data_IF_754045124770
#
_entry.id   IF_754045124770
#
_cell.length_a   1.000
_cell.length_b   1.000
_cell.length_c   1.000
_cell.angle_alpha   90.00
_cell.angle_beta   90.00
_cell.angle_gamma   90.00
#
_symmetry.space_group_name_H-M   'P 1'
#
loop_
_entity.id
_entity.type
_entity.pdbx_description
1 polymer ?
#
# COMPACT_ATOMS: atom_id res chain seq x y z
N UNK A 1 15.11 12.02 30.17
CA UNK A 1 13.53 12.16 29.27
C UNK A 1 13.38 13.46 30.74
N UNK A 2 14.20 14.32 31.30
CA UNK A 2 13.84 15.62 32.45
C UNK A 2 13.60 16.45 31.60
N UNK A 3 13.79 16.60 29.90
CA UNK A 3 13.05 17.42 28.80
C UNK A 3 12.38 17.05 27.89
N UNK A 4 11.41 15.66 28.29
CA UNK A 4 10.68 15.29 27.18
C UNK A 4 8.94 14.73 28.16
N UNK A 5 8.68 15.60 29.05
CA UNK A 5 7.89 15.44 29.59
C UNK A 5 6.34 14.58 29.42
N UNK A 6 6.13 14.98 28.43
CA UNK A 6 5.34 14.10 27.48
C UNK A 6 5.32 12.71 26.90
N UNK A 7 6.58 11.78 26.59
CA UNK A 7 7.40 11.24 26.12
C UNK A 7 7.15 10.19 27.27
N UNK A 8 6.21 9.08 26.50
CA UNK A 8 6.39 8.03 27.84
C UNK A 8 7.39 6.79 28.11
N UNK A 9 8.04 6.91 28.69
CA UNK A 9 9.67 6.12 28.80
C UNK A 9 9.33 4.85 28.55
N UNK A 10 8.52 3.73 28.69
CA UNK A 10 8.13 2.34 28.51
C UNK A 10 7.94 2.23 26.96
N UNK A 11 7.58 3.18 26.24
CA UNK A 11 6.64 2.80 24.81
C UNK A 11 8.15 3.89 23.64
N UNK A 12 9.04 4.69 24.43
CA UNK A 12 10.16 5.05 23.86
C UNK A 12 11.02 3.92 22.95
N UNK A 13 10.95 3.68 21.85
CA UNK A 13 12.06 2.85 21.30
C UNK A 13 12.87 3.79 20.52
N UNK A 14 14.10 3.68 20.81
CA UNK A 14 15.10 4.64 20.03
C UNK A 14 15.69 3.71 18.80
N UNK A 15 15.45 4.54 17.79
CA UNK A 15 16.27 4.47 16.39
C UNK A 15 17.27 3.65 16.41
N UNK A 16 17.82 2.28 15.72
CA UNK A 16 19.08 2.05 15.90
C UNK A 16 19.06 1.43 14.74
N UNK A 17 20.44 1.00 13.91
CA UNK A 17 20.97 0.77 12.58
C UNK A 17 20.67 -0.89 12.82
N UNK A 18 21.52 -1.41 13.95
CA UNK A 18 20.78 -3.10 13.79
C UNK A 18 19.60 -3.59 13.83
N UNK A 19 18.45 -2.36 14.07
CA UNK A 19 17.45 -2.90 14.12
C UNK A 19 16.52 -2.41 12.48
N UNK A 20 17.89 -2.38 11.90
CA UNK A 20 17.68 -2.14 10.46
C UNK A 20 17.98 -3.24 9.49
N UNK A 21 18.74 -3.96 10.15
CA UNK A 21 19.28 -5.39 9.49
C UNK A 21 18.28 -6.39 9.36
N UNK A 22 17.57 -6.96 8.12
CA UNK A 22 16.90 -7.46 7.92
C UNK A 22 17.31 -8.80 9.32
N UNK A 23 15.83 -9.33 10.06
CA UNK A 23 16.20 -10.61 10.53
C UNK A 23 16.31 -11.87 9.91
N UNK A 24 15.61 -11.82 8.42
CA UNK A 24 15.72 -12.57 7.67
C UNK A 24 15.82 -11.73 6.36
N UNK A 25 16.75 -12.67 5.03
CA UNK A 25 16.77 -12.06 3.50
C UNK A 25 15.37 -12.45 2.90
N UNK A 26 14.91 -11.96 2.27
CA UNK A 26 13.72 -12.49 1.25
C UNK A 26 14.56 -12.80 0.22
N UNK A 27 14.55 -14.24 -0.23
CA UNK A 27 15.28 -14.72 -1.72
C UNK A 27 13.98 -14.88 -2.57
N UNK A 28 13.09 -15.38 -2.58
CA UNK A 28 12.01 -14.59 -3.73
C UNK A 28 12.18 -13.04 -4.31
N UNK A 29 11.71 -13.48 -5.34
CA UNK A 29 11.62 -12.07 -6.28
C UNK A 29 10.49 -11.34 -5.83
N UNK A 30 11.02 -9.74 -5.77
CA UNK A 30 10.16 -8.97 -5.60
C UNK A 30 8.48 -8.54 -5.97
N UNK A 31 7.67 -8.73 -5.30
CA UNK A 31 6.25 -8.75 -5.45
C UNK A 31 5.57 -7.48 -6.11
N UNK A 32 5.52 -7.27 -7.04
CA UNK A 32 4.93 -6.44 -7.49
C UNK A 32 3.69 -5.84 -8.53
N UNK A 33 2.59 -4.91 -7.87
CA UNK A 33 1.27 -5.13 -8.11
C UNK A 33 0.82 -4.28 -9.01
N UNK A 34 0.75 -3.90 -10.25
CA UNK A 34 0.43 -3.27 -11.23
C UNK A 34 -1.15 -2.59 -11.28
N UNK A 35 -1.47 -1.30 -11.23
CA UNK A 35 -2.74 -0.78 -11.17
C UNK A 35 -2.97 0.24 -12.59
N UNK A 36 -4.14 0.17 -13.42
CA UNK A 36 -4.38 1.57 -14.37
C UNK A 36 -5.66 1.83 -14.79
N UNK A 37 -5.46 3.18 -14.92
CA UNK A 37 -6.71 3.76 -14.36
C UNK A 37 -7.72 3.97 -16.11
N UNK A 38 -7.87 2.98 -17.13
CA UNK A 38 -8.61 3.11 -17.85
C UNK A 38 -9.04 2.26 -18.78
N UNK A 39 -10.81 1.70 -19.00
CA UNK A 39 -11.11 0.78 -19.65
C UNK A 39 -11.15 1.01 -20.95
N UNK A 40 -10.20 1.94 -21.83
CA UNK A 40 -10.74 1.64 -23.44
C UNK A 40 -10.27 0.93 -23.77
N UNK A 41 -10.80 0.23 -25.00
CA UNK A 41 -10.15 -0.63 -25.85
C UNK A 41 -8.65 -0.24 -26.30
N UNK A 42 -8.20 1.13 -26.80
CA UNK A 42 -6.71 1.46 -26.95
C UNK A 42 -6.39 2.52 -25.48
N UNK A 43 -6.16 1.90 -24.69
CA UNK A 43 -5.73 2.59 -23.16
C UNK A 43 -3.84 2.88 -23.10
N UNK A 44 -3.65 4.20 -23.30
CA UNK A 44 -2.16 4.76 -22.70
C UNK A 44 -1.68 4.43 -21.57
N UNK A 45 -2.60 4.15 -21.00
CA UNK A 45 -2.17 3.82 -19.26
C UNK A 45 -2.05 2.48 -19.36
N UNK A 46 -2.79 1.78 -20.15
CA UNK A 46 -2.78 0.53 -19.60
C UNK A 46 -1.56 -0.01 -20.18
N UNK A 47 -1.29 0.31 -22.18
CA UNK A 47 0.08 0.19 -22.18
C UNK A 47 1.07 0.25 -21.84
N UNK A 48 1.65 1.61 -21.10
CA UNK A 48 2.48 2.45 -20.11
C UNK A 48 2.95 1.11 -19.26
N UNK A 49 1.60 0.46 -18.38
CA UNK A 49 1.69 -0.41 -17.13
C UNK A 49 2.41 -2.09 -17.79
N UNK A 50 1.83 -1.99 -18.82
CA UNK A 50 2.64 -3.05 -19.58
C UNK A 50 3.94 -2.91 -19.95
N UNK A 51 4.45 -1.92 -20.21
CA UNK A 51 5.98 -1.38 -19.95
C UNK A 51 6.91 -1.69 -19.11
N UNK A 52 5.98 -0.89 -18.19
CA UNK A 52 6.78 -0.89 -16.99
C UNK A 52 6.62 -2.87 -16.24
N UNK A 53 5.70 -3.59 -16.50
CA UNK A 53 5.35 -4.53 -16.01
C UNK A 53 7.11 -5.21 -17.29
N UNK A 54 7.25 -5.18 -18.15
CA UNK A 54 8.35 -6.21 -18.99
C UNK A 54 9.52 -5.65 -18.48
N UNK A 55 9.58 -4.11 -18.13
CA UNK A 55 11.25 -3.47 -17.42
C UNK A 55 11.36 -4.11 -15.92
N UNK A 56 10.31 -4.19 -14.96
CA UNK A 56 10.01 -4.97 -13.95
C UNK A 56 10.32 -6.32 -14.11
N UNK A 57 10.00 -7.15 -14.69
CA UNK A 57 10.05 -8.56 -15.30
C UNK A 57 11.74 -8.92 -15.85
N UNK A 58 12.14 -7.61 -16.16
CA UNK A 58 13.55 -7.97 -16.56
C UNK A 58 14.61 -7.94 -15.58
N UNK A 59 14.24 -6.96 -14.32
CA UNK A 59 14.68 -6.82 -13.18
C UNK A 59 14.37 -7.68 -12.42
N UNK A 60 14.12 -9.08 -12.46
CA UNK A 60 13.38 -10.31 -11.83
C UNK A 60 12.62 -9.86 -10.66
N UNK A 61 11.38 -9.46 -11.29
CA UNK A 61 10.46 -9.11 -10.03
C UNK A 61 9.20 -9.82 -10.28
N UNK A 62 8.50 -10.78 -9.65
CA UNK A 62 7.47 -11.54 -10.01
C UNK A 62 6.16 -10.28 -10.04
N UNK A 63 5.43 -10.35 -11.11
CA UNK A 63 4.63 -8.91 -11.51
C UNK A 63 3.30 -9.35 -11.53
N UNK A 64 2.41 -8.94 -10.96
CA UNK A 64 0.54 -8.84 -11.71
C UNK A 64 -0.02 -7.60 -11.85
N UNK A 65 -0.94 -7.78 -13.06
CA UNK A 65 -1.15 -6.68 -14.02
C UNK A 65 -2.79 -6.72 -12.81
N UNK A 66 -3.39 -5.65 -12.67
CA UNK A 66 -4.58 -6.27 -12.08
C UNK A 66 -5.87 -5.43 -13.15
N UNK A 67 -6.65 -6.42 -14.14
CA UNK A 67 -8.12 -5.70 -15.04
C UNK A 67 -9.04 -5.21 -13.89
N UNK A 68 -9.33 -3.99 -14.26
CA UNK A 68 -10.32 -3.30 -13.27
C UNK A 68 -11.57 -3.29 -14.46
N UNK A 69 -11.66 -4.30 -15.45
CA UNK A 69 -12.96 -4.33 -16.06
C UNK A 69 -13.95 -4.96 -14.87
N UNK A 70 -15.04 -4.89 -14.64
CA UNK A 70 -16.68 -4.91 -14.03
C UNK A 70 -15.92 -4.85 -12.23
N UNK A 71 -15.14 -4.12 -12.10
CA UNK A 71 -14.96 -3.50 -10.93
C UNK A 71 -15.79 -2.92 -9.96
N UNK A 72 -16.83 -3.14 -9.47
CA UNK A 72 -17.84 -2.08 -9.00
C UNK A 72 -17.32 -0.80 -8.33
N UNK A 73 -18.21 -0.21 -8.06
CA UNK A 73 -18.26 1.30 -7.56
C UNK A 73 -18.40 0.88 -6.30
N UNK A 74 -17.31 1.05 -5.04
CA UNK A 74 -17.28 1.19 -3.68
C UNK A 74 -18.91 1.58 -3.59
N UNK A 75 -18.99 1.06 -2.17
CA UNK A 75 -20.41 0.76 -1.80
C UNK A 75 -21.71 0.15 -2.78
N UNK A 76 -21.17 -0.05 -3.83
CA UNK A 76 -22.36 -0.18 -4.99
C UNK A 76 -22.78 -1.92 -4.25
N UNK A 77 -21.78 -2.47 -3.70
CA UNK A 77 -22.23 -4.41 -3.07
C UNK A 77 -21.29 -4.61 -2.23
N UNK A 78 -21.29 -5.79 -1.76
CA UNK A 78 -20.22 -6.36 -0.63
C UNK A 78 -19.05 -6.22 -0.83
N UNK A 79 -18.39 -6.68 -0.25
CA UNK A 79 -16.57 -6.84 -0.33
C UNK A 79 -16.39 -8.00 -0.44
N UNK A 80 -17.23 -8.88 -1.18
CA UNK A 80 -16.99 -10.44 -0.99
C UNK A 80 -17.41 -10.24 -2.33
N UNK A 81 -17.95 -9.71 -3.33
CA UNK A 81 -17.66 -9.63 -4.67
C UNK A 81 -16.44 -9.94 -5.31
N UNK A 82 -16.27 -10.75 -6.55
CA UNK A 82 -15.15 -11.74 -7.25
C UNK A 82 -14.07 -10.30 -7.61
N UNK A 83 -14.13 -9.31 -8.44
CA UNK A 83 -13.24 -8.53 -8.61
C UNK A 83 -12.52 -7.61 -7.04
N UNK A 84 -13.17 -7.48 -6.20
CA UNK A 84 -13.06 -6.82 -4.78
C UNK A 84 -12.29 -7.52 -4.29
N UNK A 85 -12.46 -8.81 -3.91
CA UNK A 85 -11.63 -9.69 -3.62
C UNK A 85 -10.24 -9.87 -4.33
N UNK A 86 -10.44 -10.54 -5.20
CA UNK A 86 -8.75 -10.79 -6.52
C UNK A 86 -8.03 -9.01 -6.37
N UNK A 87 -8.58 -8.03 -5.99
CA UNK A 87 -7.68 -6.78 -5.87
C UNK A 87 -7.18 -6.25 -4.46
N UNK A 88 -7.98 -6.74 -3.68
CA UNK A 88 -7.39 -7.24 -2.14
C UNK A 88 -6.34 -7.86 -2.07
N UNK A 89 -6.34 -8.95 -2.29
CA UNK A 89 -5.67 -10.88 -2.54
C UNK A 89 -4.17 -10.02 -3.17
N UNK A 90 -4.26 -9.26 -4.40
CA UNK A 90 -3.92 -8.75 -5.12
C UNK A 90 -2.55 -7.73 -4.40
N UNK A 91 -3.48 -7.17 -3.78
CA UNK A 91 -2.38 -5.96 -2.68
C UNK A 91 -1.85 -6.33 -1.48
N UNK A 92 -2.63 -7.15 -0.89
CA UNK A 92 -1.52 -8.13 -0.30
C UNK A 92 -0.97 -9.06 -0.19
N UNK A 93 -0.71 -9.73 -1.27
CA UNK A 93 0.53 -10.42 -2.03
C UNK A 93 2.00 -9.07 -2.46
N UNK A 94 1.70 -8.24 -2.69
CA UNK A 94 2.23 -6.79 -3.46
C UNK A 94 3.25 -6.54 -1.96
N UNK A 95 4.64 -6.34 -2.54
CA UNK A 95 5.69 -5.78 -1.64
C UNK A 95 5.69 -4.37 -2.64
N UNK A 96 5.44 -4.12 -3.24
CA UNK A 96 5.39 -2.68 -3.99
C UNK A 96 4.75 -2.75 -5.10
N UNK A 97 4.26 -1.47 -5.65
CA UNK A 97 2.93 -1.04 -6.43
C UNK A 97 3.58 -0.28 -7.46
N UNK A 98 2.86 -0.51 -8.62
CA UNK A 98 3.19 0.85 -9.72
C UNK A 98 1.71 1.33 -10.27
N UNK A 99 1.28 2.53 -10.14
CA UNK A 99 -0.07 3.02 -10.14
C UNK A 99 -0.10 4.41 -11.29
N UNK A 100 -0.37 3.80 -12.60
CA UNK A 100 -0.88 4.52 -14.12
C UNK A 100 -2.35 4.95 -14.07
N UNK A 101 -2.60 6.14 -13.56
CA UNK A 101 -3.16 6.97 -14.23
C UNK A 101 -3.62 7.75 -15.53
N UNK A 102 -4.37 7.73 -16.34
CA UNK A 102 -4.35 8.85 -17.20
C UNK A 102 -4.80 10.11 -16.21
N UNK A 103 -4.61 11.29 -17.30
CA UNK A 103 -5.55 12.65 -16.60
C UNK A 103 -6.63 12.84 -17.50
N UNK A 104 -7.87 12.99 -17.07
CA UNK A 104 -8.70 13.25 -17.40
C UNK A 104 -9.44 14.71 -16.87
N UNK A 105 -9.78 15.49 -17.57
CA UNK A 105 -10.07 16.53 -17.32
C UNK A 105 -9.57 17.44 -15.96
N UNK A 106 -7.98 17.23 -15.90
CA UNK A 106 -6.83 17.64 -15.45
C UNK A 106 -6.65 16.90 -13.99
N UNK A 107 -7.30 15.37 -13.54
CA UNK A 107 -7.07 14.55 -12.53
C UNK A 107 -6.92 13.14 -12.74
N UNK A 108 -6.91 12.84 -11.45
CA UNK A 108 -6.59 10.93 -12.11
C UNK A 108 -7.96 10.58 -12.25
N UNK A 109 -8.16 9.41 -12.51
CA UNK A 109 -9.76 8.73 -13.43
C UNK A 109 -10.13 7.87 -12.44
N UNK A 110 -11.69 8.35 -12.14
CA UNK A 110 -12.50 7.98 -11.28
C UNK A 110 -12.52 5.90 -11.07
N UNK A 111 -12.16 5.63 -12.59
CA UNK A 111 -11.44 4.35 -12.57
C UNK A 111 -10.36 3.70 -11.76
N UNK A 112 -9.28 4.75 -11.67
CA UNK A 112 -7.91 4.27 -10.97
C UNK A 112 -8.08 4.70 -9.12
N UNK A 113 -9.22 5.95 -8.81
CA UNK A 113 -9.68 6.00 -7.74
C UNK A 113 -10.48 4.85 -7.02
N UNK A 114 -11.30 4.45 -7.61
CA UNK A 114 -12.45 3.25 -7.30
C UNK A 114 -11.37 2.31 -6.82
N UNK A 115 -9.95 2.13 -7.74
CA UNK A 115 -9.54 0.85 -7.20
C UNK A 115 -8.61 0.78 -6.18
N UNK A 116 -8.66 2.46 -5.50
CA UNK A 116 -7.92 2.63 -4.11
C UNK A 116 -8.75 2.79 -3.38
N UNK A 117 -9.68 3.36 -3.50
CA UNK A 117 -11.27 2.64 -2.79
C UNK A 117 -11.42 1.52 -1.74
N UNK A 118 -11.70 0.51 -2.95
CA UNK A 118 -11.46 -0.99 -2.32
C UNK A 118 -10.60 -1.29 -1.59
N UNK A 119 -9.19 -0.60 -1.43
CA UNK A 119 -8.41 -1.38 -0.49
C UNK A 119 -8.62 -0.62 0.90
N UNK A 120 -8.78 -1.55 1.69
CA UNK A 120 -9.33 -1.18 3.08
C UNK A 120 -7.78 -0.48 3.75
N UNK A 121 -7.34 0.29 4.56
CA UNK A 121 -5.82 0.48 5.52
C UNK A 121 -5.66 -0.66 6.42
N UNK A 122 -6.92 -0.91 7.02
CA UNK A 122 -6.74 -1.94 7.72
C UNK A 122 -8.17 -3.24 7.50
N UNK A 123 -7.51 -4.50 7.83
CA UNK A 123 -8.64 -5.53 7.17
C UNK A 123 -8.16 -7.08 8.01
N UNK A 124 -9.29 -7.05 9.53
CA UNK A 124 -8.51 -8.27 9.99
C UNK A 124 -7.00 -8.03 10.49
N UNK A 125 -6.69 -7.05 11.13
CA UNK A 125 -5.41 -7.24 11.70
C UNK A 125 -4.17 -7.08 10.31
N UNK A 126 -4.69 -7.73 9.06
CA UNK A 126 -3.95 -7.14 7.77
C UNK A 126 -3.68 -5.45 7.26
N UNK A 127 -2.87 -5.21 7.06
CA UNK A 127 -2.81 -3.93 6.22
C UNK A 127 -1.78 -4.31 4.80
N UNK A 128 -2.93 -3.90 4.40
CA UNK A 128 -2.53 -4.48 2.46
C UNK A 128 -1.74 -3.11 1.32
N UNK A 129 -1.35 -2.12 2.04
CA UNK A 129 -0.99 -1.05 1.61
C UNK A 129 0.30 -0.43 2.31
N UNK A 130 0.19 -0.60 3.63
CA UNK A 130 0.76 -0.09 4.34
C UNK A 130 2.78 -0.41 4.78
N UNK A 131 3.40 0.39 4.33
CA UNK A 131 5.14 0.10 4.20
C UNK A 131 5.61 -0.37 2.92
N UNK A 132 4.32 -0.34 1.70
CA UNK A 132 5.09 -1.31 0.58
C UNK A 132 5.39 -0.09 -0.40
N UNK A 133 6.09 -0.36 -0.55
CA UNK A 133 6.96 1.01 -1.96
C UNK A 133 6.03 1.02 -3.11
N UNK A 134 5.77 2.57 -3.63
CA UNK A 134 4.93 2.88 -4.39
C UNK A 134 5.62 3.99 -5.79
N UNK A 135 5.39 3.07 -6.87
CA UNK A 135 6.18 4.34 -8.12
C UNK A 135 4.53 5.26 -8.81
N UNK A 136 4.44 6.08 -9.18
CA UNK A 136 3.31 6.59 -9.14
C UNK A 136 3.35 7.72 -10.97
N UNK A 137 2.81 7.18 -11.92
CA UNK A 137 2.73 7.09 -13.10
C UNK A 137 1.49 8.12 -13.94
N UNK A 138 1.57 8.90 -14.79
CA UNK A 138 0.59 9.09 -15.27
C UNK A 138 0.57 8.91 -17.34
N UNK A 139 -0.51 9.07 -18.14
CA UNK A 139 -0.54 9.60 -19.24
C UNK A 139 -1.23 10.76 -19.20
N UNK A 140 -0.84 11.48 -20.55
CA UNK A 140 -1.74 12.58 -20.98
C UNK A 140 -2.04 12.36 -22.45
N UNK A 141 -3.47 13.14 -23.03
CA UNK A 141 -4.00 12.96 -24.20
C UNK A 141 -2.93 14.48 -24.88
N UNK A 142 -2.83 15.61 -23.96
CA UNK A 142 -2.33 17.00 -24.62
C UNK A 142 -0.84 16.92 -24.03
N UNK A 143 -0.66 18.30 -23.62
CA UNK A 143 0.71 18.68 -23.05
C UNK A 143 1.07 18.27 -21.84
N UNK A 144 2.27 18.01 -21.37
CA UNK A 144 3.08 18.01 -20.30
C UNK A 144 1.70 17.87 -19.22
N UNK A 145 1.86 17.50 -17.92
CA UNK A 145 1.52 17.93 -16.88
C UNK A 145 1.52 16.51 -15.55
N UNK A 146 1.47 17.20 -14.39
CA UNK A 146 1.61 16.45 -13.12
C UNK A 146 0.45 16.26 -12.18
N UNK A 147 -0.93 16.54 -12.69
CA UNK A 147 -1.70 16.51 -11.85
C UNK A 147 -2.39 15.42 -11.07
N UNK A 148 -2.04 14.67 -12.19
CA UNK A 148 -2.59 13.47 -11.82
C UNK A 148 -1.47 12.27 -10.88
N UNK A 149 -0.24 12.24 -11.65
CA UNK A 149 0.89 11.76 -10.15
C UNK A 149 0.86 12.38 -8.83
N UNK A 150 0.49 13.50 -9.10
CA UNK A 150 0.49 14.85 -7.67
C UNK A 150 -0.66 14.26 -6.83
N UNK A 151 -1.67 13.72 -7.37
CA UNK A 151 -2.63 13.60 -6.92
C UNK A 151 -2.21 11.84 -6.17
N UNK A 152 -2.08 11.20 -7.07
CA UNK A 152 -1.53 9.35 -6.64
C UNK A 152 -0.64 9.72 -5.42
N UNK A 153 0.48 10.58 -5.97
CA UNK A 153 1.47 10.65 -4.60
C UNK A 153 1.00 11.11 -3.03
N UNK A 154 0.05 11.52 -3.24
CA UNK A 154 -0.43 12.46 -2.44
C UNK A 154 -1.29 11.59 -1.65
N UNK A 155 -2.59 10.36 -2.63
CA UNK A 155 -2.82 9.28 -2.17
C UNK A 155 -1.94 7.86 -1.82
N UNK A 156 -0.77 7.81 -1.87
CA UNK A 156 0.50 7.25 -1.57
C UNK A 156 0.47 6.73 -0.07
N UNK A 157 0.71 8.32 0.33
CA UNK A 157 1.00 9.15 1.25
C UNK A 157 -0.70 8.56 2.99
N UNK A 158 -1.32 8.93 1.78
CA UNK A 158 -2.72 8.12 2.78
C UNK A 158 -2.82 6.80 3.01
N UNK A 159 -2.51 6.02 2.01
CA UNK A 159 -1.99 4.05 2.07
C UNK A 159 -1.04 4.20 2.51
N UNK A 160 -0.21 5.33 3.73
CA UNK A 160 0.77 4.61 4.70
C UNK A 160 1.71 3.80 3.11
N UNK A 161 1.96 4.08 2.07
CA UNK A 161 3.21 4.08 0.80
C UNK A 161 4.20 4.48 1.06
N UNK A 162 5.70 3.77 0.64
CA UNK A 162 6.66 4.49 0.49
C UNK A 162 6.98 4.82 -0.93
N UNK A 163 6.82 6.13 -1.15
CA UNK A 163 6.42 6.44 -2.41
C UNK A 163 7.44 7.07 -3.14
N UNK A 164 8.02 6.64 -3.90
CA UNK A 164 9.36 6.40 -4.58
C UNK A 164 9.65 8.21 -4.93
N UNK A 165 10.86 8.88 -4.82
CA UNK A 165 11.23 10.31 -5.07
C UNK A 165 10.47 10.27 -7.07
N UNK A 166 11.08 9.42 -7.94
CA UNK A 166 10.96 9.58 -9.17
C UNK A 166 9.25 9.31 -9.89
N UNK A 167 9.43 9.43 -10.57
CA UNK A 167 8.29 9.64 -11.20
C UNK A 167 7.78 9.57 -12.94
N UNK A 168 6.37 8.98 -13.74
CA UNK A 168 7.13 9.36 -14.99
C UNK A 168 5.37 10.12 -15.48
N UNK A 169 5.92 10.96 -16.31
CA UNK A 169 4.34 11.90 -16.94
C UNK A 169 4.62 11.86 -18.40
N UNK A 170 4.30 10.86 -19.38
CA UNK A 170 3.83 10.89 -20.85
C UNK A 170 3.60 11.87 -21.11
N UNK A 171 3.60 12.50 -21.87
CA UNK A 171 2.56 13.82 -22.76
C UNK A 171 2.35 13.46 -24.20
N UNK A 172 1.61 13.65 -24.44
CA UNK A 172 0.93 13.45 -25.85
C UNK A 172 0.90 11.99 -26.24
N UNK A 173 0.36 11.00 -24.91
CA UNK A 173 0.83 9.63 -24.95
C UNK A 173 0.74 9.24 -26.38
N UNK A 174 -0.45 9.43 -26.90
CA UNK A 174 -0.70 8.76 -28.85
C UNK A 174 0.61 8.50 -29.59
N UNK A 175 1.10 10.04 -29.53
CA UNK A 175 2.53 9.40 -30.46
C UNK A 175 3.65 8.86 -29.51
N UNK A 176 3.98 8.35 -28.86
CA UNK A 176 4.73 7.80 -28.01
C UNK A 176 4.69 6.08 -28.03
N UNK A 177 3.26 5.69 -28.56
CA UNK A 177 3.35 4.48 -29.03
C UNK A 177 3.39 4.38 -30.46
N UNK A 178 3.70 3.19 -30.73
CA UNK A 178 3.24 2.15 -32.21
C UNK A 178 2.43 1.64 -32.65
N UNK A 179 2.20 1.25 -33.87
CA UNK A 179 1.13 0.15 -34.17
C UNK A 179 0.68 -0.79 -33.53
N UNK A 180 1.97 -1.51 -32.84
CA UNK A 180 1.40 -2.57 -32.20
C UNK A 180 1.41 -2.11 -30.42
N UNK A 181 1.23 -1.18 -30.14
CA UNK A 181 1.31 -0.48 -28.89
C UNK A 181 2.53 -0.48 -27.73
N UNK A 182 3.40 -0.65 -28.60
CA UNK A 182 4.70 -1.05 -28.08
C UNK A 182 5.26 0.72 -27.62
N UNK A 183 5.83 1.08 -26.54
CA UNK A 183 6.61 2.36 -26.49
C UNK A 183 7.75 2.41 -27.34
N UNK A 184 7.78 3.83 -28.01
CA UNK A 184 8.79 3.61 -28.66
C UNK A 184 10.04 4.45 -27.79
N UNK A 185 11.42 4.71 -28.48
CA UNK A 185 12.51 5.16 -28.03
C UNK A 185 12.31 6.42 -27.42
N UNK A 186 12.32 7.00 -26.58
CA UNK A 186 12.32 8.16 -26.19
C UNK A 186 13.20 8.79 -25.07
N UNK A 187 12.55 9.89 -24.30
CA UNK A 187 13.31 11.10 -22.97
C UNK A 187 12.15 10.20 -22.23
N UNK A 188 10.84 9.58 -22.30
CA UNK A 188 9.81 9.32 -21.68
C UNK A 188 10.37 7.80 -21.66
N UNK A 189 10.63 6.97 -21.94
CA UNK A 189 10.66 5.55 -22.31
C UNK A 189 11.65 5.81 -21.30
N UNK A 190 13.53 6.37 -21.09
CA UNK A 190 14.18 6.16 -20.38
C UNK A 190 13.53 6.92 -18.84
N UNK A 191 12.88 7.42 -18.85
CA UNK A 191 12.11 7.50 -17.76
C UNK A 191 11.42 6.86 -16.84
N UNK A 192 10.77 5.89 -17.94
CA UNK A 192 9.92 4.96 -17.39
C UNK A 192 11.23 4.02 -16.64
N UNK A 193 12.00 3.34 -17.52
CA UNK A 193 13.19 2.72 -16.96
C UNK A 193 13.90 3.47 -15.75
N UNK A 194 14.01 4.58 -15.77
CA UNK A 194 14.80 4.68 -14.08
C UNK A 194 13.85 4.74 -12.85
N UNK A 195 12.37 4.90 -13.14
CA UNK A 195 11.18 4.73 -12.02
C UNK A 195 10.94 3.27 -11.32
N UNK A 196 11.45 2.09 -12.91
CA UNK A 196 10.91 1.10 -12.33
C UNK A 196 12.15 0.39 -11.82
N UNK A 197 13.73 0.75 -12.42
CA UNK A 197 14.54 0.87 -11.72
C UNK A 197 14.45 1.60 -10.12
N UNK A 198 14.25 2.33 -9.76
CA UNK A 198 14.64 3.00 -8.22
C UNK A 198 13.36 2.22 -7.91
N UNK A 199 11.93 2.11 -8.03
CA UNK A 199 11.28 0.91 -7.72
C UNK A 199 12.00 -0.62 -7.20
N UNK A 200 12.33 -1.05 -8.05
CA UNK A 200 12.84 -2.16 -7.87
C UNK A 200 14.25 -1.78 -6.38
N UNK A 201 14.63 -1.35 -6.35
CA UNK A 201 15.93 -1.02 -5.65
C UNK A 201 15.39 -1.14 -4.26
N UNK A 202 14.31 0.13 -4.07
CA UNK A 202 13.77 0.59 -2.98
C UNK A 202 13.06 -0.76 -2.74
N UNK A 203 11.90 -1.46 -3.22
CA UNK A 203 11.53 -2.41 -2.82
C UNK A 203 12.25 -3.34 -1.90
N UNK A 204 13.43 -3.85 -2.70
CA UNK A 204 14.48 -4.69 -1.85
C UNK A 204 15.19 -3.81 -0.52
N UNK A 205 15.16 -2.87 -0.08
CA UNK A 205 15.78 -2.55 0.93
C UNK A 205 14.92 -2.01 1.79
N UNK A 206 13.52 -2.08 1.17
CA UNK A 206 12.59 -1.85 2.54
C UNK A 206 11.61 -2.89 2.92
N UNK A 207 10.93 -4.64 2.09
CA UNK A 207 10.73 -5.20 2.26
C UNK A 207 10.63 -5.94 3.43
N UNK A 208 12.01 -6.33 3.72
CA UNK A 208 12.38 -7.32 4.75
C UNK A 208 12.80 -6.10 6.49
N UNK A 209 11.77 -4.87 6.09
CA UNK A 209 12.06 -3.76 7.37
C UNK A 209 10.94 -3.25 7.08
N UNK A 210 9.78 -3.56 6.75
CA UNK A 210 8.74 -2.99 6.94
C UNK A 210 8.19 -2.90 8.16
N UNK A 211 8.30 -4.16 9.16
CA UNK A 211 7.22 -4.53 10.23
C UNK A 211 8.51 -3.60 11.14
N UNK A 212 9.41 -3.16 11.34
CA UNK A 212 10.28 -2.22 12.33
C UNK A 212 9.74 -0.66 11.63
N UNK A 213 9.82 -0.25 10.68
CA UNK A 213 9.93 0.85 9.36
C UNK A 213 8.20 1.05 10.34
N UNK A 214 7.13 0.25 10.51
CA UNK A 214 5.42 0.76 10.72
C UNK A 214 5.29 0.47 12.27
N UNK A 215 6.41 -0.21 13.27
CA UNK A 215 6.52 -0.28 14.72
C UNK A 215 6.32 1.51 15.40
N UNK A 216 5.39 1.98 15.51
CA UNK A 216 4.86 3.53 15.59
C UNK A 216 5.12 3.50 17.32
N UNK A 217 5.71 4.59 17.89
CA UNK A 217 5.33 4.58 19.25
C UNK A 217 3.94 4.97 19.75
N UNK A 218 3.02 5.54 19.45
CA UNK A 218 1.58 5.71 19.52
C UNK A 218 0.48 4.53 19.41
N UNK A 219 0.99 3.43 18.55
CA UNK A 219 0.39 1.80 18.47
C UNK A 219 0.85 1.40 19.79
N UNK A 220 2.37 1.39 20.35
CA UNK A 220 2.67 0.80 21.12
C UNK A 220 2.68 1.00 22.51
N UNK A 221 2.34 2.69 22.50
CA UNK A 221 1.55 3.20 24.01
C UNK A 221 -0.30 2.57 24.10
N UNK A 222 -1.33 2.85 22.65
CA UNK A 222 -2.59 2.37 22.56
C UNK A 222 -2.53 0.81 23.19
N UNK A 223 -1.75 -0.11 22.64
CA UNK A 223 -1.90 -1.43 22.97
C UNK A 223 -1.62 -1.78 24.41
N UNK A 224 -0.68 -0.98 25.11
CA UNK A 224 -0.31 -1.20 26.54
C UNK A 224 -1.63 -0.72 27.66
N UNK A 225 -2.29 0.61 26.72
CA UNK A 225 -3.35 0.62 27.61
C UNK A 225 -4.04 0.10 27.72
N UNK A 226 -4.59 -0.71 25.93
CA UNK A 226 -5.95 -1.75 26.23
C UNK A 226 -5.55 -3.47 26.92
N UNK A 227 -4.09 -3.46 27.00
CA UNK A 227 -4.02 -4.51 27.47
C UNK A 227 -3.97 -3.81 29.09
N UNK A 228 -3.49 -2.96 29.67
CA UNK A 228 -3.49 -3.27 31.45
C UNK A 228 -5.57 -2.80 31.31
N UNK A 229 -6.29 -2.46 30.24
CA UNK A 229 -7.82 -2.05 31.04
C UNK A 229 -7.82 -3.37 30.85
N UNK A 230 -7.90 -4.69 29.97
CA UNK A 230 -7.95 -5.61 29.48
C UNK A 230 -8.10 -6.62 31.22
N UNK A 231 -6.59 -6.35 31.82
CA UNK A 231 -6.10 -6.88 32.58
C UNK A 231 -6.91 -7.00 33.63
N UNK A 232 -7.17 -5.16 33.79
CA UNK A 232 -7.56 -4.83 35.31
C UNK A 232 -9.19 -5.57 34.95
N UNK A 233 -10.07 -5.64 33.90
CA UNK A 233 -11.39 -5.85 33.99
C UNK A 233 -11.34 -7.47 34.30
N UNK A 234 -10.43 -8.36 33.48
CA UNK A 234 -10.16 -9.50 34.44
C UNK A 234 -10.18 -10.32 35.85
N UNK A 235 -9.09 -8.92 36.37
CA UNK A 235 -8.65 -9.21 37.84
C UNK A 235 -10.02 -9.07 38.65
N UNK A 236 -11.03 -7.55 38.14
CA UNK A 236 -12.09 -7.41 38.87
C UNK A 236 -13.10 -8.51 38.61
N UNK A 237 -13.18 -9.35 37.31
CA UNK A 237 -14.22 -10.28 37.08
C UNK A 237 -13.98 -11.61 38.00
N UNK A 238 -12.68 -11.61 38.20
CA UNK A 238 -12.15 -12.97 39.60
C UNK A 238 -12.38 -12.27 40.95
N UNK A 239 -12.06 -11.21 41.01
CA UNK A 239 -12.61 -10.89 42.42
C UNK A 239 -14.40 -10.95 42.88
N UNK A 240 -14.90 -10.62 42.00
CA UNK A 240 -16.89 -10.60 41.82
C UNK A 240 -16.98 -11.86 42.13
N UNK A 241 -16.12 -13.08 41.49
CA UNK A 241 -16.37 -14.56 41.21
C UNK A 241 -16.20 -15.51 42.68
N UNK A 242 -15.02 -14.89 43.28
CA UNK A 242 -14.54 -14.98 44.47
C UNK A 242 -15.59 -14.58 45.47
N UNK A 243 -15.72 -13.02 45.76
CA UNK A 243 -17.04 -12.68 46.70
C UNK A 243 -18.29 -13.61 46.34
N UNK A 244 -18.55 -14.08 45.42
CA UNK A 244 -20.27 -14.53 45.33
C UNK A 244 -19.93 -15.81 45.93
N UNK A 245 -18.78 -17.05 45.65
CA UNK A 245 -18.42 -17.96 45.74
C UNK A 245 -18.19 -18.27 47.72
N UNK A 246 -18.19 -17.40 47.78
CA UNK A 246 -18.05 -17.20 49.59
C UNK A 246 -19.28 -16.90 50.66
N UNK A 247 -20.04 -16.87 49.36
CA UNK A 247 -21.68 -16.08 49.98
C UNK A 247 -22.70 -17.57 49.69
N UNK A 248 -21.95 -18.44 49.25
CA UNK A 248 -23.44 -19.75 48.95
C UNK A 248 -22.38 -21.29 49.84
N UNK A 249 -21.82 -20.24 50.75
CA UNK A 249 -21.93 -21.02 52.18
C UNK A 249 -23.27 -21.79 52.83
N UNK A 250 -24.24 -23.03 52.27
CA UNK A 250 -25.37 -23.28 53.10
C UNK A 250 -25.22 -23.38 54.48
N UNK A 251 -26.08 -22.57 54.92
CA UNK A 251 -26.72 -22.89 55.87
C UNK A 251 -28.07 -24.15 55.61
N UNK A 252 -27.44 -25.26 56.48
CA UNK A 252 -28.90 -26.39 56.02
C UNK A 252 -29.43 -26.20 57.59
N UNK A 253 -30.06 -25.83 58.27
CA UNK A 253 -30.92 -26.67 59.42
C UNK A 253 -32.00 -26.74 58.96
#
# INVERSE_FOLDING_TARGET
>A
MRDLPNVSAPHLDLPDLSKLEPGAVSHHAPRILLLYGSLRATSYSRLLTLEAERILRHFGAETRVFNPDDLPIVDSVTADHPKVVELRRLSEWSEGQVWCSPERHGTLTAVFKNQIDWLPLESGGVRPTQGRTLAVMQVCGGSQSFNAVNALRVLGRWMRMVTIPNQSSVAKAWQEFDGDGRMKPSPFYDRVVDVMEELYKFTLLVRDRSAYLTDRYSERREAHLELATSLAANAMSHEVAIDRADTDDSETE
#
